data_IF_354700984858
#
_entry.id   IF_354700984858
#
_cell.length_a   1.000
_cell.length_b   1.000
_cell.length_c   1.000
_cell.angle_alpha   90.00
_cell.angle_beta   90.00
_cell.angle_gamma   90.00
#
_symmetry.space_group_name_H-M   'P 1'
#
loop_
_entity.id
_entity.type
_entity.pdbx_description
1 polymer ?
#
# COMPACT_ATOMS: atom_id res chain seq x y z
N UNK A 1 -20.24 5.96 9.19
CA UNK A 1 -19.23 5.23 8.14
C UNK A 1 -17.98 4.99 8.28
N UNK A 2 -17.40 4.05 8.37
CA UNK A 2 -16.20 3.32 8.59
C UNK A 2 -15.17 4.23 7.59
N UNK A 3 -13.97 4.56 8.11
CA UNK A 3 -13.13 5.30 6.06
C UNK A 3 -12.33 4.54 5.38
N UNK A 4 -12.91 4.11 4.28
CA UNK A 4 -12.49 3.04 3.79
C UNK A 4 -10.96 3.64 3.03
N UNK A 5 -9.62 3.20 2.86
CA UNK A 5 -8.50 3.52 2.89
C UNK A 5 -8.03 2.78 1.12
N UNK A 6 -7.24 3.35 0.26
CA UNK A 6 -6.50 3.26 -0.67
C UNK A 6 -4.69 3.18 -0.06
N UNK A 7 -4.41 2.05 -0.07
CA UNK A 7 -2.86 1.93 -0.01
C UNK A 7 -2.35 1.53 -1.64
N UNK A 8 -1.52 2.65 -1.97
CA UNK A 8 -0.20 2.31 -3.02
C UNK A 8 1.12 2.05 -2.98
N UNK A 9 1.26 0.85 -3.45
CA UNK A 9 2.87 0.61 -3.36
C UNK A 9 4.09 0.61 -4.41
N UNK A 10 5.01 1.64 -4.03
CA UNK A 10 5.92 1.64 -5.49
C UNK A 10 7.18 1.35 -4.92
N UNK A 11 8.19 0.17 -6.09
CA UNK A 11 9.46 0.81 -5.93
C UNK A 11 9.93 1.67 -5.87
N UNK A 12 11.24 1.94 -5.92
CA UNK A 12 12.42 3.26 -5.84
C UNK A 12 12.31 4.17 -7.02
N UNK A 13 12.04 3.22 -8.25
CA UNK A 13 12.14 3.91 -10.17
C UNK A 13 10.33 4.67 -9.59
N UNK A 14 9.70 4.76 -9.24
CA UNK A 14 8.42 4.98 -9.04
C UNK A 14 7.19 4.08 -9.87
N UNK A 15 7.37 3.01 -9.51
CA UNK A 15 6.53 1.84 -10.36
C UNK A 15 5.81 1.54 -9.59
N UNK A 16 4.11 1.18 -9.66
CA UNK A 16 3.24 0.72 -8.84
C UNK A 16 3.44 -0.81 -9.02
N UNK A 17 3.38 -1.22 -7.69
CA UNK A 17 3.55 -2.61 -7.18
C UNK A 17 2.55 -3.58 -6.83
N UNK A 18 1.63 -3.08 -6.03
CA UNK A 18 0.58 -3.44 -5.10
C UNK A 18 -0.22 -1.96 -5.00
N UNK A 19 -1.52 -2.31 -5.35
CA UNK A 19 -2.98 -1.43 -5.25
C UNK A 19 -3.71 -2.49 -4.03
N UNK A 20 -3.82 -1.92 -3.11
CA UNK A 20 -4.41 -2.05 -1.69
C UNK A 20 -6.04 -1.74 -1.61
N UNK A 21 -6.71 -1.95 -0.80
CA UNK A 21 -8.14 -1.41 -0.31
C UNK A 21 -8.17 -1.68 1.17
N UNK A 22 -8.45 -1.27 1.66
CA UNK A 22 -8.95 -1.16 3.13
C UNK A 22 -10.56 -0.88 3.21
N UNK A 23 -11.27 -2.17 3.88
CA UNK A 23 -12.47 -1.98 3.62
C UNK A 23 -13.43 -1.69 5.05
N UNK A 24 -13.18 -2.60 5.55
CA UNK A 24 -13.60 -3.05 7.27
C UNK A 24 -13.47 -1.75 8.20
N UNK A 25 -12.54 -0.78 7.80
CA UNK A 25 -12.13 0.14 8.74
C UNK A 25 -11.61 0.42 9.99
N UNK A 26 -10.74 -1.15 10.00
CA UNK A 26 -10.51 -1.09 11.46
C UNK A 26 -9.17 -0.62 11.66
N UNK A 27 -8.70 0.17 10.65
CA UNK A 27 -7.20 1.00 9.77
C UNK A 27 -5.94 0.02 9.96
N UNK A 28 -6.12 -1.32 9.87
CA UNK A 28 -5.47 -2.23 9.75
C UNK A 28 -5.23 -2.95 8.32
N UNK A 29 -4.83 -3.21 7.41
CA UNK A 29 -4.54 -4.13 5.88
C UNK A 29 -3.13 -5.34 6.39
N UNK A 30 -3.31 -6.01 6.25
CA UNK A 30 -2.54 -7.22 6.09
C UNK A 30 -1.84 -7.43 4.90
N UNK A 31 -0.64 -7.18 4.32
CA UNK A 31 -0.12 -7.85 2.97
C UNK A 31 0.81 -8.41 3.17
N UNK A 32 1.09 -9.52 1.98
CA UNK A 32 1.59 -10.64 1.93
C UNK A 32 3.32 -10.36 1.12
N UNK A 33 3.49 -9.13 0.95
CA UNK A 33 4.58 -8.27 -0.13
C UNK A 33 4.68 -9.24 -1.09
N UNK A 34 3.48 -9.37 -1.52
CA UNK A 34 3.22 -9.64 -3.05
C UNK A 34 2.84 -8.70 -4.12
N UNK A 35 3.40 -8.50 -5.38
CA UNK A 35 1.94 -8.00 -6.40
C UNK A 35 0.85 -8.04 -6.46
N UNK A 36 0.58 -7.12 -7.76
CA UNK A 36 -0.97 -7.80 -8.07
C UNK A 36 -1.39 -8.89 -8.80
N UNK A 37 -0.11 -9.13 -9.63
CA UNK A 37 -0.21 -10.81 -9.99
C UNK A 37 0.01 -11.65 -9.09
N UNK A 38 0.21 -11.76 -7.77
CA UNK A 38 0.49 -12.51 -6.98
C UNK A 38 2.19 -13.03 -6.71
N UNK A 39 2.97 -12.34 -7.09
CA UNK A 39 4.37 -12.62 -7.54
C UNK A 39 5.02 -11.97 -5.90
N UNK A 40 5.97 -12.47 -5.41
CA UNK A 40 6.78 -12.49 -4.34
C UNK A 40 7.68 -10.74 -4.80
N UNK A 41 7.64 -9.79 -4.21
CA UNK A 41 8.37 -8.58 -3.96
C UNK A 41 9.81 -9.55 -4.07
N UNK A 42 10.74 -8.47 -4.36
CA UNK A 42 12.10 -8.89 -4.38
C UNK A 42 12.72 -7.85 -2.79
N UNK A 43 13.43 -8.36 -2.56
CA UNK A 43 14.18 -6.91 -1.31
C UNK A 43 14.84 -5.94 -1.65
N UNK A 44 14.21 -4.98 -0.92
CA UNK A 44 14.65 -3.51 -1.30
C UNK A 44 13.41 -2.35 -0.77
N UNK A 45 14.22 -1.50 -0.94
CA UNK A 45 12.83 -0.33 -0.06
C UNK A 45 11.59 0.04 -1.31
N UNK A 46 10.77 0.33 -0.59
CA UNK A 46 9.52 0.71 -1.18
C UNK A 46 8.85 1.65 -0.76
N UNK A 47 7.81 2.54 -1.07
CA UNK A 47 7.04 3.49 -1.08
C UNK A 47 5.84 3.16 -0.80
N UNK A 48 5.30 3.36 0.23
CA UNK A 48 3.76 3.50 0.74
C UNK A 48 2.87 4.65 0.37
N UNK A 49 1.89 4.67 -0.24
CA UNK A 49 0.77 6.16 -0.19
C UNK A 49 -0.75 5.57 0.52
N UNK A 50 -1.22 6.04 1.26
CA UNK A 50 -2.55 5.55 2.31
C UNK A 50 -3.13 7.11 1.28
N UNK A 51 -4.87 6.89 1.05
CA UNK A 51 -5.56 7.44 0.72
C UNK A 51 -6.78 7.27 1.37
N UNK A 52 -7.75 8.37 1.95
CA UNK A 52 -9.02 8.38 1.89
C UNK A 52 -9.30 8.00 0.79
N UNK A 53 -10.66 6.55 0.99
CA UNK A 53 -10.99 5.84 -0.19
C UNK A 53 -12.39 6.98 -0.80
N UNK A 54 -12.58 8.24 -0.12
CA UNK A 54 -13.77 8.88 -0.36
C UNK A 54 -13.44 10.27 -0.30
N UNK A 55 -12.06 10.64 0.08
CA UNK A 55 -11.69 12.05 -0.12
C UNK A 55 -9.69 11.66 -0.21
N UNK A 56 -9.42 12.19 -1.45
CA UNK A 56 -7.70 11.94 -1.96
C UNK A 56 -7.01 12.96 -1.26
N UNK A 57 -7.83 14.00 -0.59
CA UNK A 57 -6.58 15.32 -0.13
C UNK A 57 -5.92 14.92 1.10
N UNK A 58 -6.66 14.18 2.26
CA UNK A 58 -6.54 13.25 3.07
C UNK A 58 -4.94 12.22 2.94
N UNK A 59 -4.23 12.04 2.70
CA UNK A 59 -3.18 11.26 2.22
C UNK A 59 -1.81 11.04 3.46
N UNK A 60 -1.28 9.87 3.76
CA UNK A 60 0.27 9.91 4.75
C UNK A 60 0.59 8.96 2.89
N UNK A 61 2.48 8.82 3.64
CA UNK A 61 3.23 8.44 2.95
C UNK A 61 4.09 7.89 3.85
N UNK A 62 4.25 6.76 3.53
CA UNK A 62 6.05 5.85 4.34
C UNK A 62 6.43 5.56 3.10
N UNK A 63 7.82 4.75 4.24
CA UNK A 63 9.08 4.15 3.33
C UNK A 63 8.65 2.98 4.19
N UNK A 64 8.90 1.25 3.49
CA UNK A 64 8.97 0.05 3.82
C UNK A 64 10.25 -0.60 3.58
N UNK A 65 10.95 -1.72 3.83
CA UNK A 65 11.81 -2.52 3.45
C UNK A 65 11.66 -3.66 3.37
N UNK A 66 11.62 -4.48 2.51
CA UNK A 66 11.11 -6.06 2.30
C UNK A 66 12.63 -6.35 2.66
N UNK A 67 13.04 -7.36 4.01
CA UNK A 67 14.17 -8.12 3.76
C UNK A 67 13.37 -9.51 3.69
N UNK A 68 14.32 -10.30 2.94
CA UNK A 68 14.11 -12.09 2.99
C UNK A 68 15.12 -12.81 4.19
#
# INVERSE_FOLDING_TARGET
MTARAKIRVFNIAGELVADLIEEDGDGRLLWNACNSDGSRLASGLYIYIIENGDDSSDKCNGKLAIIK
#
